data_IF_230255764892
#
_entry.id   IF_230255764892
#
_cell.length_a   1.000
_cell.length_b   1.000
_cell.length_c   1.000
_cell.angle_alpha   90.00
_cell.angle_beta   90.00
_cell.angle_gamma   90.00
#
_symmetry.space_group_name_H-M   'P 1'
#
loop_
_entity.id
_entity.type
_entity.pdbx_description
1 polymer ?
#
# COMPACT_ATOMS: atom_id res chain seq x y z
N UNK A 1 -21.03 -26.90 -10.57
CA UNK A 1 -20.51 -25.87 -10.76
C UNK A 1 -19.54 -24.77 -9.63
N UNK A 2 -18.70 -24.43 -9.78
CA UNK A 2 -17.69 -24.03 -8.77
C UNK A 2 -17.00 -22.80 -9.11
N UNK A 3 -17.84 -21.42 -8.80
CA UNK A 3 -17.31 -20.02 -9.62
C UNK A 3 -16.51 -19.82 -7.81
N UNK A 4 -15.75 -18.83 -8.44
CA UNK A 4 -14.49 -18.51 -7.76
C UNK A 4 -14.84 -16.68 -8.04
N UNK A 5 -14.82 -16.31 -7.41
CA UNK A 5 -14.83 -14.58 -7.41
C UNK A 5 -13.71 -13.76 -7.23
N UNK A 6 -13.35 -13.16 -7.96
CA UNK A 6 -12.43 -12.30 -7.25
C UNK A 6 -12.80 -11.10 -6.13
N UNK A 7 -11.70 -11.00 -5.52
CA UNK A 7 -11.44 -9.95 -4.57
C UNK A 7 -11.99 -8.62 -4.36
N UNK A 8 -11.93 -8.03 -5.51
CA UNK A 8 -12.49 -6.57 -5.61
C UNK A 8 -13.91 -6.50 -6.71
N UNK A 9 -14.75 -6.30 -5.83
CA UNK A 9 -16.08 -6.19 -6.50
C UNK A 9 -16.14 -5.42 -7.77
N UNK A 10 -17.12 -5.82 -8.68
CA UNK A 10 -17.42 -4.96 -9.99
C UNK A 10 -17.88 -4.02 -9.71
N UNK A 11 -18.74 -3.43 -8.84
CA UNK A 11 -18.61 -2.15 -8.78
C UNK A 11 -17.95 -0.92 -8.08
N UNK A 12 -17.11 -1.44 -7.91
CA UNK A 12 -15.52 -0.32 -7.82
C UNK A 12 -16.00 0.39 -9.22
N UNK A 13 -15.50 -0.28 -9.87
CA UNK A 13 -15.91 0.68 -11.23
C UNK A 13 -16.83 2.19 -10.82
N UNK A 14 -17.80 2.20 -10.57
CA UNK A 14 -18.68 3.53 -10.21
C UNK A 14 -17.58 4.37 -9.60
N UNK A 15 -16.73 4.08 -9.16
CA UNK A 15 -15.62 4.99 -8.54
C UNK A 15 -14.69 5.90 -8.95
N UNK A 16 -14.56 5.09 -10.71
CA UNK A 16 -13.57 5.67 -11.38
C UNK A 16 -14.06 7.00 -11.45
N UNK A 17 -13.25 8.12 -12.37
CA UNK A 17 -13.65 8.85 -12.70
C UNK A 17 -14.01 9.06 -14.54
N UNK A 18 -13.05 8.44 -15.10
CA UNK A 18 -13.41 7.87 -16.44
C UNK A 18 -14.52 6.99 -16.79
N UNK A 19 -15.94 7.56 -17.00
CA UNK A 19 -16.83 6.84 -17.72
C UNK A 19 -16.34 6.13 -18.93
N UNK A 20 -15.36 5.07 -19.36
CA UNK A 20 -15.44 4.71 -20.84
C UNK A 20 -16.49 3.56 -21.16
N UNK A 21 -17.40 3.52 -20.43
CA UNK A 21 -18.52 2.36 -20.74
C UNK A 21 -17.99 0.60 -20.57
N UNK A 22 -16.47 0.62 -19.89
CA UNK A 22 -16.16 -0.50 -19.37
C UNK A 22 -17.36 -0.96 -18.48
N UNK A 23 -17.29 -2.84 -19.19
CA UNK A 23 -18.34 -3.28 -17.84
C UNK A 23 -17.40 -3.94 -17.27
N UNK A 24 -16.13 -4.13 -16.82
CA UNK A 24 -15.26 -4.97 -16.76
C UNK A 24 -13.73 -4.50 -15.82
N UNK A 25 -12.92 -4.79 -15.36
CA UNK A 25 -11.57 -4.49 -15.65
C UNK A 25 -10.64 -4.78 -16.30
N UNK A 26 -10.55 -6.12 -17.07
CA UNK A 26 -10.19 -6.54 -18.40
C UNK A 26 -10.20 -5.54 -19.34
N UNK A 27 -11.72 -4.83 -20.00
CA UNK A 27 -11.99 -4.19 -20.92
C UNK A 27 -11.48 -2.43 -20.24
N UNK A 28 -11.69 -1.74 -18.70
CA UNK A 28 -11.41 -0.83 -18.40
C UNK A 28 -9.83 -0.91 -18.86
N UNK A 29 -8.99 -1.88 -18.02
CA UNK A 29 -7.01 -2.13 -18.00
C UNK A 29 -6.84 -1.75 -19.64
N UNK A 30 -7.94 -2.59 -20.92
CA UNK A 30 -7.11 -2.86 -22.15
C UNK A 30 -7.28 -1.09 -22.67
N UNK A 31 -7.83 -0.44 -22.07
CA UNK A 31 -8.60 0.90 -22.57
C UNK A 31 -7.87 1.83 -22.54
N UNK A 32 -7.16 1.97 -20.88
CA UNK A 32 -6.75 3.10 -20.10
C UNK A 32 -5.40 3.17 -19.95
N UNK A 33 -4.66 1.61 -19.62
CA UNK A 33 -3.04 1.53 -19.45
C UNK A 33 -2.45 0.67 -20.41
N UNK A 34 -1.42 1.18 -20.51
CA UNK A 34 -0.51 0.83 -21.00
C UNK A 34 0.30 -0.41 -20.62
N UNK A 35 0.79 -1.10 -21.24
CA UNK A 35 1.34 -2.33 -21.20
C UNK A 35 2.66 -2.00 -19.97
N UNK A 36 3.57 -0.70 -20.47
CA UNK A 36 4.30 -0.12 -19.55
C UNK A 36 3.72 0.15 -18.05
N UNK A 37 2.71 0.65 -18.02
CA UNK A 37 1.99 1.03 -16.99
C UNK A 37 1.43 -0.13 -15.89
N UNK A 38 0.75 -1.05 -16.62
CA UNK A 38 0.40 -1.88 -16.49
C UNK A 38 1.87 -2.87 -15.43
N UNK A 39 2.74 -3.18 -16.09
CA UNK A 39 3.78 -3.69 -15.29
C UNK A 39 4.68 -2.77 -14.10
N UNK A 40 4.49 -1.50 -14.28
CA UNK A 40 4.69 -0.80 -12.92
C UNK A 40 4.45 -1.18 -11.96
N UNK A 41 2.67 -1.35 -11.99
CA UNK A 41 1.55 -1.76 -11.12
C UNK A 41 1.85 -3.25 -10.40
N UNK A 42 2.35 -4.01 -11.69
CA UNK A 42 2.75 -5.61 -11.17
C UNK A 42 3.64 -5.39 -10.60
N UNK A 43 4.87 -4.49 -10.80
CA UNK A 43 6.14 -4.44 -9.85
C UNK A 43 5.99 -3.95 -8.35
N UNK A 44 4.74 -3.50 -7.97
CA UNK A 44 4.67 -2.89 -6.87
C UNK A 44 3.66 -3.62 -5.65
N UNK A 45 3.35 -4.91 -6.55
CA UNK A 45 2.33 -6.02 -5.83
C UNK A 45 3.52 -7.16 -5.56
N UNK A 46 4.65 -6.79 -6.50
CA UNK A 46 6.00 -7.96 -6.35
C UNK A 46 7.41 -7.30 -5.56
N UNK A 47 7.13 -6.63 -4.22
CA UNK A 47 8.14 -6.18 -3.86
C UNK A 47 9.64 -6.79 -3.19
N UNK A 48 10.63 -5.57 -3.25
CA UNK A 48 11.65 -6.45 -2.40
C UNK A 48 11.70 -6.34 -1.18
N UNK A 49 12.08 -7.51 -0.43
CA UNK A 49 12.17 -7.45 1.26
C UNK A 49 13.43 -7.43 1.38
N UNK A 50 14.29 -7.07 2.27
CA UNK A 50 15.58 -7.23 2.82
C UNK A 50 15.30 -7.41 4.77
N UNK A 51 15.92 -8.89 4.60
CA UNK A 51 16.02 -8.67 6.07
C UNK A 51 17.57 -8.13 6.95
N UNK A 52 17.65 -7.73 7.92
CA UNK A 52 18.80 -6.74 8.33
C UNK A 52 18.67 -6.64 9.74
N UNK A 53 19.51 -7.30 10.81
CA UNK A 53 19.87 -7.08 12.01
C UNK A 53 18.37 -8.02 12.99
N UNK A 54 17.48 -8.80 11.77
CA UNK A 54 16.58 -9.77 11.75
C UNK A 54 14.88 -8.72 12.02
N UNK A 55 15.28 -7.62 11.56
CA UNK A 55 14.02 -6.46 11.39
C UNK A 55 14.33 -7.10 9.16
N UNK A 56 12.71 -6.56 8.97
CA UNK A 56 12.34 -7.43 7.82
C UNK A 56 11.54 -5.89 6.76
N UNK A 57 12.11 -5.46 5.79
CA UNK A 57 11.87 -4.24 5.11
C UNK A 57 11.61 -4.46 4.21
N UNK A 58 10.33 -3.80 3.62
CA UNK A 58 10.31 -3.65 1.73
C UNK A 58 11.03 -2.42 1.40
N UNK A 59 11.69 -2.93 0.22
CA UNK A 59 12.30 -1.67 -0.61
C UNK A 59 11.82 -1.73 -2.55
N UNK A 60 11.51 -0.32 -2.75
CA UNK A 60 11.27 -0.50 -4.13
C UNK A 60 12.17 -0.87 -4.95
N UNK A 61 13.41 -0.76 -4.36
CA UNK A 61 14.85 -1.71 -5.28
C UNK A 61 15.33 -2.33 -3.91
N UNK A 62 16.06 -3.36 -3.79
CA UNK A 62 17.10 -4.04 -2.46
C UNK A 62 18.37 -3.47 -3.05
N UNK A 63 18.63 -3.58 -4.18
CA UNK A 63 20.48 -3.03 -4.26
C UNK A 63 20.59 -1.58 -4.25
N UNK A 64 19.77 -1.11 -3.67
CA UNK A 64 19.84 0.23 -2.76
C UNK A 64 19.95 0.39 -1.35
N UNK A 65 20.02 -0.65 -1.08
CA UNK A 65 20.15 -1.10 0.45
C UNK A 65 21.06 -0.64 0.89
N UNK A 66 21.45 0.00 1.92
CA UNK A 66 22.30 0.63 2.76
C UNK A 66 22.03 -0.07 4.18
N UNK A 67 22.93 -0.40 5.10
CA UNK A 67 22.95 -0.84 6.05
C UNK A 67 23.05 0.50 6.92
N UNK A 68 22.27 0.81 7.46
CA UNK A 68 22.00 1.92 8.65
C UNK A 68 22.45 1.41 9.69
N UNK A 69 23.52 2.45 10.59
CA UNK A 69 24.37 2.47 11.83
C UNK A 69 23.42 1.98 12.92
N UNK A 70 22.08 3.11 13.13
CA UNK A 70 21.11 2.49 14.49
C UNK A 70 20.03 2.46 13.87
N UNK A 71 19.13 1.37 13.91
CA UNK A 71 17.41 1.40 13.51
C UNK A 71 16.53 1.96 14.58
N UNK A 72 16.26 3.04 14.23
CA UNK A 72 15.24 3.66 14.64
C UNK A 72 13.41 3.44 14.47
N UNK A 73 12.59 3.17 15.06
CA UNK A 73 10.85 3.55 15.00
C UNK A 73 10.63 4.72 15.61
N UNK A 74 9.41 4.42 15.77
CA UNK A 74 8.55 5.14 16.83
C UNK A 74 7.27 4.94 16.61
N UNK A 75 6.80 4.99 18.05
CA UNK A 75 5.81 4.42 19.13
C UNK A 75 4.80 5.31 19.42
N UNK A 76 3.54 5.37 19.06
CA UNK A 76 2.26 6.05 19.55
C UNK A 76 2.22 6.19 20.96
N UNK A 77 2.36 7.09 21.60
CA UNK A 77 1.90 6.77 23.14
C UNK A 77 1.17 7.71 23.29
N UNK A 78 0.49 8.46 22.80
CA UNK A 78 -0.82 9.32 22.94
C UNK A 78 -1.35 10.06 21.43
N UNK A 79 -2.62 10.26 21.26
CA UNK A 79 -3.11 10.66 20.03
C UNK A 79 -1.94 11.92 19.46
N UNK A 80 -0.74 11.74 17.79
CA UNK A 80 -0.36 12.60 17.78
C UNK A 80 0.95 11.85 18.34
N UNK A 81 1.39 11.99 19.47
CA UNK A 81 2.58 11.87 20.20
C UNK A 81 3.40 10.37 20.10
N UNK A 82 4.72 10.97 18.94
CA UNK A 82 5.15 9.91 18.36
C UNK A 82 6.41 10.27 19.52
N UNK A 83 7.01 8.80 20.24
CA UNK A 83 8.77 9.15 20.50
C UNK A 83 9.11 7.97 20.10
N UNK A 84 10.89 7.89 19.59
CA UNK A 84 11.42 6.83 19.17
C UNK A 84 11.65 5.85 19.85
N UNK A 85 11.37 4.85 18.92
CA UNK A 85 11.64 2.82 19.87
C UNK A 85 12.72 2.40 18.69
N UNK A 86 13.25 1.65 19.72
CA UNK A 86 13.88 0.68 18.72
C UNK A 86 13.45 -0.68 19.03
N UNK A 87 12.72 -1.16 19.72
CA UNK A 87 11.57 -2.18 19.48
C UNK A 87 11.60 -2.61 18.06
N UNK A 88 11.88 -4.04 17.84
CA UNK A 88 11.79 -4.51 16.87
C UNK A 88 10.07 -4.06 15.90
N UNK A 89 9.26 -4.36 16.49
CA UNK A 89 8.48 -4.03 15.76
C UNK A 89 8.03 -2.43 15.52
N UNK A 90 8.02 -1.50 16.11
CA UNK A 90 8.06 0.06 15.84
C UNK A 90 9.26 0.30 15.05
N UNK A 91 10.16 -0.03 14.60
CA UNK A 91 11.22 -0.15 13.83
C UNK A 91 10.64 -0.38 12.51
N UNK A 92 10.02 -1.81 12.69
CA UNK A 92 9.55 -2.22 11.45
C UNK A 92 7.98 -1.42 10.56
N UNK A 93 6.85 -1.34 11.77
CA UNK A 93 5.84 -0.93 11.50
C UNK A 93 5.74 0.82 11.39
N UNK A 94 7.21 1.65 11.46
CA UNK A 94 7.77 2.90 10.88
C UNK A 94 8.48 2.80 9.58
N UNK A 95 9.14 1.96 9.18
CA UNK A 95 10.21 2.06 7.96
C UNK A 95 9.29 1.23 7.10
N UNK A 96 8.65 0.61 6.95
CA UNK A 96 7.86 -0.18 6.10
C UNK A 96 6.34 0.69 6.09
N UNK A 97 6.23 2.16 6.79
CA UNK A 97 5.07 2.59 6.39
C UNK A 97 5.19 2.99 5.16
N UNK A 98 3.74 2.91 4.27
CA UNK A 98 3.83 3.45 2.81
C UNK A 98 2.45 4.19 2.65
N UNK A 99 2.34 5.40 2.22
CA UNK A 99 1.27 6.37 1.79
C UNK A 99 1.08 6.31 0.89
N UNK A 100 0.08 5.80 0.39
CA UNK A 100 -0.39 5.43 -0.83
C UNK A 100 -1.15 6.74 -1.50
N UNK A 101 -1.92 7.78 -1.14
CA UNK A 101 -1.82 8.80 -1.76
C UNK A 101 -0.63 9.86 -2.01
N UNK A 102 0.59 9.47 -1.36
CA UNK A 102 2.08 9.92 -1.55
C UNK A 102 2.80 9.35 -2.66
N UNK A 103 2.87 8.17 -2.73
CA UNK A 103 3.03 6.95 -3.79
C UNK A 103 2.18 7.40 -5.42
N UNK A 104 0.93 7.87 -5.35
CA UNK A 104 0.41 8.15 -6.48
C UNK A 104 0.16 9.44 -6.60
N UNK A 105 0.94 9.98 -6.63
CA UNK A 105 0.97 11.48 -7.41
C UNK A 105 0.33 11.88 -8.47
N UNK A 106 -0.46 11.37 -9.06
CA UNK A 106 -1.31 11.30 -10.31
C UNK A 106 -2.56 10.70 -10.11
N UNK A 107 -4.17 11.70 -10.24
CA UNK A 107 -5.55 11.02 -10.50
C UNK A 107 -5.65 11.29 -11.80
N UNK A 108 -7.01 10.69 -12.09
CA UNK A 108 -8.21 11.19 -12.98
C UNK A 108 -8.73 12.07 -12.39
N UNK A 109 -8.27 13.31 -13.28
CA UNK A 109 -8.75 14.91 -12.85
C UNK A 109 -10.54 14.69 -12.68
N UNK A 110 -11.20 14.84 -11.78
CA UNK A 110 -12.74 15.04 -10.93
C UNK A 110 -12.86 16.50 -11.54
N UNK A 111 -13.32 17.38 -12.23
CA UNK A 111 -13.27 18.20 -12.20
C UNK A 111 -14.53 18.87 -10.99
N UNK A 112 -14.71 19.95 -10.26
CA UNK A 112 -16.14 19.87 -9.56
C UNK A 112 -16.21 18.85 -8.29
N UNK A 113 -15.32 18.02 -7.82
CA UNK A 113 -15.77 16.87 -6.93
C UNK A 113 -14.88 17.53 -5.39
N UNK A 114 -15.47 17.45 -4.70
CA UNK A 114 -15.45 17.80 -2.95
C UNK A 114 -14.48 17.29 -2.60
N UNK A 115 -12.92 17.96 -2.28
CA UNK A 115 -12.07 17.60 -1.65
C UNK A 115 -12.36 17.27 -0.09
N UNK A 116 -11.96 16.06 0.43
CA UNK A 116 -11.76 15.81 1.82
C UNK A 116 -11.01 15.28 2.44
N UNK A 117 -9.93 15.38 2.36
CA UNK A 117 -8.85 15.02 2.96
C UNK A 117 -7.20 14.82 2.17
N UNK A 118 -6.61 15.55 2.38
CA UNK A 118 -5.01 15.72 1.82
C UNK A 118 -5.23 15.72 0.26
N UNK A 119 -6.23 16.04 -0.38
CA UNK A 119 -6.18 16.66 -1.60
C UNK A 119 -7.16 15.34 -2.29
N UNK A 120 -7.76 14.37 -1.79
CA UNK A 120 -8.00 13.11 -2.79
C UNK A 120 -9.84 13.48 -2.02
N UNK A 121 -10.41 13.09 -3.23
CA UNK A 121 -12.14 13.14 -3.06
C UNK A 121 -12.67 11.94 -2.24
N UNK A 122 -13.75 11.66 -2.03
CA UNK A 122 -14.25 10.59 -1.63
C UNK A 122 -14.00 9.70 -2.07
N UNK A 123 -14.00 9.38 -3.41
CA UNK A 123 -14.08 8.16 -4.23
C UNK A 123 -12.92 7.23 -4.22
N UNK A 124 -11.79 9.24 -4.94
CA UNK A 124 -10.19 8.37 -4.19
C UNK A 124 -10.05 7.62 -3.62
N UNK A 125 -9.95 8.61 -2.03
CA UNK A 125 -10.08 7.88 -0.58
C UNK A 125 -10.10 6.41 -0.81
N UNK A 126 -11.79 6.10 -0.85
CA UNK A 126 -12.29 4.78 -1.51
C UNK A 126 -11.37 3.86 -1.94
N UNK A 127 -11.07 4.44 -3.07
CA UNK A 127 -10.07 3.76 -4.22
C UNK A 127 -8.51 3.65 -3.72
N UNK A 128 -7.98 4.07 -2.67
CA UNK A 128 -6.55 3.92 -1.94
C UNK A 128 -7.00 2.70 -1.10
N UNK A 129 -7.49 3.17 -0.06
CA UNK A 129 -8.07 1.71 0.67
C UNK A 129 -8.41 0.73 -0.06
N UNK A 130 -8.79 0.49 -1.28
CA UNK A 130 -9.12 -0.88 -1.78
C UNK A 130 -7.64 -1.31 -2.43
N UNK A 131 -6.98 -0.36 -2.64
CA UNK A 131 -5.42 -0.53 -3.29
C UNK A 131 -4.78 -1.27 -2.34
N UNK A 132 -5.18 -0.57 -1.13
CA UNK A 132 -3.64 -1.12 -0.10
C UNK A 132 -4.14 -2.05 0.46
N UNK A 133 -5.77 -2.59 0.43
CA UNK A 133 -5.53 -3.90 0.72
C UNK A 133 -5.37 -4.71 -0.12
N UNK A 134 -4.90 -4.43 -1.60
CA UNK A 134 -4.31 -5.45 -2.94
C UNK A 134 -3.25 -5.95 -1.91
N UNK A 135 -2.42 -4.40 -2.20
CA UNK A 135 -0.82 -5.02 -1.76
C UNK A 135 -1.20 -5.34 -0.64
N UNK A 136 -1.31 -5.68 0.90
CA UNK A 136 -1.09 -6.12 1.70
C UNK A 136 -1.44 -7.82 1.58
N UNK A 137 -2.23 -7.89 0.40
CA UNK A 137 -2.86 -9.52 0.15
C UNK A 137 -1.41 -10.27 -0.72
N UNK A 138 -1.01 -9.42 -1.55
CA UNK A 138 0.04 -10.20 -2.88
C UNK A 138 1.28 -9.89 -1.69
N UNK A 139 1.80 -8.78 -0.61
CA UNK A 139 2.64 -8.50 -0.46
C UNK A 139 2.38 -9.81 0.83
N UNK A 140 1.84 -9.98 1.46
CA UNK A 140 1.29 -11.02 2.97
C UNK A 140 2.02 -12.90 2.31
N UNK A 141 1.30 -12.83 0.74
CA UNK A 141 1.83 -13.91 -0.10
C UNK A 141 3.37 -13.99 -0.24
N UNK A 142 3.75 -12.82 -0.84
CA UNK A 142 5.50 -12.70 -0.69
C UNK A 142 6.10 -13.27 0.19
N UNK A 143 5.72 -12.01 1.55
CA UNK A 143 6.72 -12.41 2.69
C UNK A 143 5.88 -13.82 3.19
N UNK A 144 5.15 -14.37 2.82
CA UNK A 144 5.26 -16.06 3.30
C UNK A 144 6.16 -17.16 2.87
N UNK A 145 6.70 -16.94 1.21
CA UNK A 145 7.07 -17.41 0.66
C UNK A 145 8.97 -17.30 1.25
N UNK A 146 8.78 -15.85 1.30
CA UNK A 146 10.72 -15.16 1.67
C UNK A 146 11.04 -15.67 2.94
N UNK A 147 9.96 -15.62 3.42
CA UNK A 147 9.85 -15.93 5.36
C UNK A 147 8.86 -16.85 5.78
N UNK A 148 9.03 -18.19 5.58
CA UNK A 148 8.04 -19.10 6.02
C UNK A 148 7.92 -19.02 7.21
N UNK A 149 8.74 -19.11 8.49
CA UNK A 149 9.05 -18.96 9.61
C UNK A 149 8.39 -17.64 10.65
N UNK A 150 8.27 -16.95 9.90
CA UNK A 150 8.20 -15.74 10.28
C UNK A 150 6.35 -15.23 10.36
N UNK A 151 5.61 -14.93 11.21
CA UNK A 151 4.29 -14.12 11.57
C UNK A 151 4.29 -12.32 11.21
N UNK A 152 3.33 -12.30 10.08
CA UNK A 152 3.94 -10.67 10.31
C UNK A 152 2.07 -10.10 10.30
N UNK A 153 1.90 -9.04 10.78
CA UNK A 153 1.04 -8.26 10.80
C UNK A 153 0.62 -7.27 9.87
N UNK A 154 -0.50 -6.78 9.35
CA UNK A 154 -0.15 -6.05 8.69
C UNK A 154 -1.37 -4.48 9.24
N UNK A 155 -0.98 -3.39 8.71
CA UNK A 155 -1.99 -2.17 9.05
C UNK A 155 -2.42 -1.70 8.19
N UNK A 156 -3.73 -1.09 7.80
CA UNK A 156 -4.22 -0.25 7.02
C UNK A 156 -4.96 1.08 7.38
N UNK A 157 -4.79 2.16 7.47
CA UNK A 157 -5.47 3.11 8.63
C UNK A 157 -4.99 4.36 7.61
N UNK A 158 -5.89 5.01 7.76
CA UNK A 158 -5.75 7.01 7.92
C UNK A 158 -4.20 7.14 8.87
N UNK A 159 -3.55 7.98 8.36
CA UNK A 159 -2.52 8.32 9.18
C UNK A 159 -1.71 7.98 10.34
N UNK A 160 -1.09 6.61 9.62
CA UNK A 160 -0.32 5.60 10.27
C UNK A 160 1.01 6.64 11.25
N UNK A 161 1.31 7.12 12.35
CA UNK A 161 2.78 7.46 12.23
C UNK A 161 2.58 9.16 11.98
N UNK A 162 3.65 9.60 10.95
CA UNK A 162 3.89 10.66 10.56
C UNK A 162 3.45 10.56 9.30
N UNK A 163 2.61 9.47 8.68
CA UNK A 163 2.36 9.78 7.21
C UNK A 163 1.36 10.25 7.13
N UNK A 164 0.74 10.83 5.93
CA UNK A 164 -0.65 11.25 6.17
C UNK A 164 -1.64 10.86 4.69
N UNK A 165 -2.75 10.79 5.13
CA UNK A 165 -4.16 10.01 4.13
C UNK A 165 -3.95 8.17 4.46
N UNK A 166 -3.97 7.38 3.53
CA UNK A 166 -4.37 6.27 3.01
C UNK A 166 -2.74 5.33 3.12
N UNK A 167 -2.63 4.85 4.74
CA UNK A 167 -1.44 4.53 4.72
C UNK A 167 -1.78 2.80 4.86
N UNK A 168 -0.53 2.19 4.45
CA UNK A 168 -0.28 0.45 4.58
C UNK A 168 0.94 0.42 5.75
N UNK A 169 1.43 -0.72 6.29
CA UNK A 169 2.43 -1.01 7.19
C UNK A 169 2.18 -2.36 7.84
N UNK A 170 3.69 -3.11 7.64
CA UNK A 170 3.35 -4.14 8.22
C UNK A 170 4.65 -4.32 9.07
N UNK A 171 4.91 -5.52 10.35
CA UNK A 171 5.72 -5.93 11.01
C UNK A 171 5.78 -7.43 11.47
N UNK A 172 6.93 -7.94 11.95
CA UNK A 172 6.89 -9.03 12.61
C UNK A 172 6.16 -8.95 13.83
N UNK A 173 5.51 -10.32 14.40
CA UNK A 173 4.86 -10.38 16.08
C UNK A 173 5.81 -10.94 16.45
#
# INVERSE_FOLDING_TARGET
MTICKGKIPKNVLNLFSSDIGATDFFGYVGNMVSIEQATAVIGILSPDFVEYNNHIFWKADSSDFSPQSALTGFRENKPGQLLPSTERRDVERYQNNFSVNQFFSKWEDSPGSPVLKVGLTEKDHKLCHIFARQIEQYWHIALRECFPDRNFEFEVADNILDEYGVCLTFFQL
#
